data_IF_435303697188
#
_entry.id   IF_435303697188
#
_cell.length_a   1.000
_cell.length_b   1.000
_cell.length_c   1.000
_cell.angle_alpha   90.00
_cell.angle_beta   90.00
_cell.angle_gamma   90.00
#
_symmetry.space_group_name_H-M   'P 1'
#
loop_
_entity.id
_entity.type
_entity.pdbx_description
1 polymer ?
#
# COMPACT_ATOMS: atom_id res chain seq x y z
N UNK A 1 -55.37 17.70 35.41
CA UNK A 1 -54.01 18.40 36.14
C UNK A 1 -53.02 18.28 34.94
N UNK A 2 -52.61 19.30 34.76
CA UNK A 2 -52.15 20.19 34.06
C UNK A 2 -50.81 20.00 33.23
N UNK A 3 -50.40 19.79 31.65
CA UNK A 3 -49.86 19.62 31.07
C UNK A 3 -48.61 21.05 31.44
N UNK A 4 -47.25 21.27 31.67
CA UNK A 4 -46.44 21.82 31.60
C UNK A 4 -45.34 22.46 30.57
N UNK A 5 -46.15 23.69 29.94
CA UNK A 5 -45.39 23.82 28.62
C UNK A 5 -44.25 24.45 28.64
N UNK A 6 -42.74 24.06 27.91
CA UNK A 6 -41.55 24.38 27.57
C UNK A 6 -41.55 25.47 26.88
N UNK A 7 -41.16 26.46 27.87
CA UNK A 7 -40.96 28.11 27.38
C UNK A 7 -39.33 28.02 26.55
N UNK A 8 -39.68 28.36 25.03
CA UNK A 8 -38.66 28.34 23.96
C UNK A 8 -37.68 29.75 24.54
N UNK A 9 -36.93 29.89 24.60
CA UNK A 9 -36.07 30.78 24.83
C UNK A 9 -35.73 30.92 23.59
N UNK A 10 -35.69 32.57 22.45
CA UNK A 10 -35.11 33.41 21.53
C UNK A 10 -34.03 33.63 21.96
N UNK A 11 -32.94 33.17 21.79
CA UNK A 11 -31.41 33.65 21.63
C UNK A 11 -31.60 34.69 20.51
N UNK A 12 -31.48 36.33 20.59
CA UNK A 12 -31.04 37.40 20.11
C UNK A 12 -30.01 36.76 19.24
N UNK A 13 -29.76 36.89 17.78
CA UNK A 13 -28.30 36.82 16.89
C UNK A 13 -28.28 38.44 16.78
N UNK A 14 -27.11 38.90 17.19
CA UNK A 14 -26.15 39.92 16.97
C UNK A 14 -26.42 40.11 15.10
N UNK A 15 -26.63 41.01 14.81
CA UNK A 15 -26.30 41.30 13.64
C UNK A 15 -24.21 41.59 13.02
N UNK A 16 -24.06 40.48 12.09
CA UNK A 16 -22.69 40.18 11.41
C UNK A 16 -21.95 41.60 11.45
N UNK A 17 -20.99 42.35 11.02
CA UNK A 17 -20.32 43.39 10.74
C UNK A 17 -20.25 43.57 9.33
N UNK A 18 -20.55 44.14 8.65
CA UNK A 18 -20.86 44.95 7.18
C UNK A 18 -19.52 44.52 6.39
N UNK A 19 -19.82 43.47 5.66
CA UNK A 19 -18.31 43.62 4.60
C UNK A 19 -17.86 44.46 3.61
N UNK A 20 -16.70 44.72 4.09
CA UNK A 20 -16.05 45.70 3.19
C UNK A 20 -16.03 45.07 1.52
N UNK A 21 -15.89 45.88 0.74
CA UNK A 21 -15.59 45.69 -0.90
C UNK A 21 -14.50 44.80 -0.90
N UNK A 22 -14.69 43.84 -2.02
CA UNK A 22 -13.26 43.35 -2.26
C UNK A 22 -12.56 44.31 -3.30
N UNK A 23 -11.42 44.51 -2.44
CA UNK A 23 -10.92 45.28 -3.73
C UNK A 23 -9.79 43.94 -4.30
N UNK A 24 -9.89 43.59 -6.08
CA UNK A 24 -8.78 43.16 -5.72
C UNK A 24 -7.75 43.06 -5.90
N UNK A 25 -6.83 42.30 -4.91
CA UNK A 25 -5.07 42.33 -4.48
C UNK A 25 -4.34 42.16 -5.76
N UNK A 26 -4.38 43.00 -6.72
CA UNK A 26 -3.37 42.78 -8.01
C UNK A 26 -1.66 42.99 -7.69
N UNK A 27 -1.41 41.69 -7.27
CA UNK A 27 0.47 41.24 -7.28
C UNK A 27 0.66 41.99 -8.60
N UNK A 28 1.48 42.84 -8.44
CA UNK A 28 2.27 43.57 -9.47
C UNK A 28 3.73 42.17 -10.07
N UNK A 29 3.36 41.80 -11.14
CA UNK A 29 3.69 40.80 -11.90
C UNK A 29 4.84 41.45 -12.00
N UNK A 30 6.12 40.96 -11.41
CA UNK A 30 7.68 40.78 -11.55
C UNK A 30 7.94 40.88 -13.58
N UNK A 31 8.97 41.71 -14.04
CA UNK A 31 8.96 41.39 -15.45
C UNK A 31 9.67 40.08 -15.91
N UNK A 32 9.19 39.46 -16.73
CA UNK A 32 9.33 38.17 -16.99
C UNK A 32 11.33 37.86 -17.34
N UNK A 33 12.09 39.32 -17.52
CA UNK A 33 13.16 39.02 -17.11
C UNK A 33 14.03 38.91 -16.13
N UNK A 34 13.36 39.16 -15.16
CA UNK A 34 13.98 39.27 -13.61
C UNK A 34 14.04 38.11 -13.11
N UNK A 35 12.69 37.58 -13.44
CA UNK A 35 12.35 35.89 -13.00
C UNK A 35 13.40 34.71 -13.97
N UNK A 36 13.50 35.21 -14.93
CA UNK A 36 14.52 34.65 -15.66
C UNK A 36 16.15 34.49 -15.63
N UNK A 37 16.35 35.72 -15.19
CA UNK A 37 17.65 35.85 -14.76
C UNK A 37 18.21 35.09 -12.80
N UNK A 38 17.29 35.22 -12.34
CA UNK A 38 17.44 34.52 -11.08
C UNK A 38 16.87 33.32 -10.65
N UNK A 39 16.34 32.28 -12.38
CA UNK A 39 16.45 31.08 -12.22
C UNK A 39 17.42 30.52 -12.92
N UNK A 40 18.37 31.54 -13.84
CA UNK A 40 19.50 30.90 -14.56
C UNK A 40 20.06 30.89 -13.13
N UNK A 41 20.69 32.06 -11.94
CA UNK A 41 21.77 32.00 -11.06
C UNK A 41 21.08 31.20 -9.97
N UNK A 42 20.04 30.65 -9.50
CA UNK A 42 19.99 29.38 -9.10
C UNK A 42 20.02 28.21 -9.73
N UNK A 43 19.70 28.12 -10.92
CA UNK A 43 19.85 26.94 -11.77
C UNK A 43 21.55 26.29 -11.79
N UNK A 44 22.91 27.66 -11.90
CA UNK A 44 23.91 27.68 -11.68
C UNK A 44 24.50 27.15 -9.90
N UNK A 45 24.02 27.73 -9.15
CA UNK A 45 24.16 27.51 -7.54
C UNK A 45 24.10 25.96 -7.77
N UNK A 46 22.59 25.70 -8.14
CA UNK A 46 22.42 24.30 -7.84
C UNK A 46 23.24 23.16 -8.47
N UNK A 47 23.69 23.34 -9.66
CA UNK A 47 25.25 22.79 -10.60
C UNK A 47 26.63 22.82 -10.00
N UNK A 48 26.63 24.30 -9.11
CA UNK A 48 27.85 24.02 -8.45
C UNK A 48 27.71 23.02 -7.41
N UNK A 49 26.49 23.31 -7.09
CA UNK A 49 26.50 22.73 -5.74
C UNK A 49 26.40 20.94 -6.27
N UNK A 50 25.82 20.52 -7.04
CA UNK A 50 25.86 19.22 -7.54
C UNK A 50 27.48 18.86 -7.85
N UNK A 51 27.69 19.72 -8.36
CA UNK A 51 29.42 18.83 -8.62
C UNK A 51 30.73 19.51 -7.70
N UNK A 52 29.98 20.09 -6.46
CA UNK A 52 30.94 20.04 -5.52
C UNK A 52 30.14 18.94 -4.29
N UNK A 53 29.27 18.20 -4.80
CA UNK A 53 28.63 17.35 -4.02
C UNK A 53 29.44 15.69 -4.63
N UNK A 54 29.84 16.13 -6.15
CA UNK A 54 30.29 14.60 -6.82
C UNK A 54 31.44 14.89 -6.73
N UNK A 55 32.33 15.85 -6.72
CA UNK A 55 33.87 16.11 -6.56
C UNK A 55 33.84 15.67 -4.59
N UNK A 56 33.30 15.67 -3.74
CA UNK A 56 33.16 15.75 -2.46
C UNK A 56 33.16 13.68 -2.43
N UNK A 57 34.43 13.00 -1.79
CA UNK A 57 34.00 12.15 -1.14
C UNK A 57 33.32 12.26 0.46
N UNK A 58 32.17 11.25 0.09
CA UNK A 58 31.37 11.44 1.18
C UNK A 58 32.24 11.33 2.79
N UNK A 59 33.61 10.61 2.89
CA UNK A 59 34.03 10.95 3.93
C UNK A 59 34.94 12.29 4.06
N UNK A 60 35.03 13.31 2.69
CA UNK A 60 36.13 13.85 2.85
C UNK A 60 34.73 15.02 3.06
N UNK A 61 33.69 15.20 3.20
CA UNK A 61 32.96 16.35 3.44
C UNK A 61 32.79 16.99 4.75
N UNK A 62 32.89 15.89 5.79
CA UNK A 62 32.79 16.40 7.03
C UNK A 62 34.19 16.97 7.24
N UNK A 63 33.95 17.98 8.11
CA UNK A 63 35.13 18.75 8.86
C UNK A 63 35.78 17.97 9.58
N UNK A 64 37.15 18.01 9.84
CA UNK A 64 38.10 17.20 10.93
C UNK A 64 37.15 17.33 12.20
N UNK A 65 36.62 17.96 12.60
CA UNK A 65 35.55 18.12 14.11
C UNK A 65 34.70 16.87 13.96
N UNK A 66 33.83 16.83 13.05
CA UNK A 66 32.81 16.25 12.96
C UNK A 66 33.06 14.62 12.45
N UNK A 67 33.99 14.49 11.83
CA UNK A 67 34.92 13.19 11.77
C UNK A 67 35.15 12.82 13.00
N UNK A 68 35.78 13.58 14.03
CA UNK A 68 36.08 12.86 15.37
C UNK A 68 34.93 13.09 15.83
N UNK A 69 34.01 14.11 16.53
CA UNK A 69 32.60 13.44 16.79
C UNK A 69 31.70 12.42 16.47
N UNK A 70 32.20 11.79 15.40
CA UNK A 70 31.44 10.49 14.34
C UNK A 70 32.03 9.35 15.37
N UNK A 71 33.78 9.45 14.93
CA UNK A 71 34.36 7.97 15.86
C UNK A 71 33.83 7.83 17.00
N UNK A 72 33.97 9.40 17.71
CA UNK A 72 33.59 8.98 19.38
C UNK A 72 32.60 8.57 19.94
N UNK A 73 31.63 9.24 19.19
CA UNK A 73 30.10 8.13 19.24
C UNK A 73 30.27 6.76 18.72
N UNK A 74 31.23 6.62 17.70
CA UNK A 74 31.00 4.79 17.26
C UNK A 74 31.40 4.16 18.66
N UNK A 75 32.95 4.55 19.37
CA UNK A 75 33.92 4.28 20.12
C UNK A 75 33.07 3.84 21.17
N UNK A 76 31.86 5.31 21.88
CA UNK A 76 31.23 5.27 23.00
C UNK A 76 30.16 4.13 22.64
N UNK A 77 29.20 4.20 21.66
CA UNK A 77 28.15 2.99 21.14
C UNK A 77 28.61 1.82 21.15
N UNK A 78 29.68 1.39 20.80
CA UNK A 78 30.66 -0.07 20.83
C UNK A 78 31.22 -0.33 22.34
N UNK A 79 31.33 0.51 23.28
CA UNK A 79 31.93 0.13 24.73
C UNK A 79 30.87 0.52 25.32
N UNK A 80 28.98 0.45 25.06
CA UNK A 80 27.92 0.78 25.68
C UNK A 80 27.22 -0.83 25.06
N UNK A 81 27.49 -0.89 23.70
CA UNK A 81 26.15 -2.36 23.19
C UNK A 81 27.06 -3.11 24.20
N UNK A 82 27.92 -3.70 24.95
CA UNK A 82 27.68 -4.98 25.74
C UNK A 82 26.49 -4.48 27.05
N UNK A 83 26.32 -3.18 27.35
CA UNK A 83 25.40 -3.02 28.83
C UNK A 83 23.97 -2.54 27.90
N UNK A 84 23.82 -2.50 26.50
CA UNK A 84 22.29 -1.69 25.94
C UNK A 84 21.65 -3.18 25.74
N UNK A 85 20.27 -2.97 25.47
CA UNK A 85 19.50 -4.01 24.92
C UNK A 85 20.18 -4.79 23.68
N UNK A 86 20.19 -5.98 23.59
CA UNK A 86 20.00 -6.62 22.44
C UNK A 86 19.48 -6.29 21.09
N UNK A 87 18.39 -5.67 20.94
CA UNK A 87 18.16 -5.02 20.06
C UNK A 87 18.96 -3.43 19.50
N UNK A 88 19.65 -3.95 18.44
CA UNK A 88 20.17 -2.76 17.60
C UNK A 88 19.18 -1.62 17.00
N UNK A 89 19.63 -0.31 16.24
CA UNK A 89 19.02 0.32 15.46
C UNK A 89 18.14 -0.20 14.99
N UNK A 90 19.19 -1.11 13.51
CA UNK A 90 19.22 -1.52 12.76
C UNK A 90 17.93 -3.49 12.63
N UNK A 91 18.23 -3.49 13.82
CA UNK A 91 17.27 -4.81 14.27
C UNK A 91 16.16 -4.49 14.81
N UNK A 92 15.88 -3.28 15.87
CA UNK A 92 14.67 -3.04 16.66
C UNK A 92 12.99 -2.78 14.95
N UNK A 93 12.67 -2.75 15.67
CA UNK A 93 11.43 -2.58 14.91
C UNK A 93 10.85 -1.25 14.61
N UNK A 94 10.78 -1.00 13.51
CA UNK A 94 10.43 0.94 13.45
C UNK A 94 8.68 0.78 12.41
N UNK A 95 7.65 0.26 12.94
CA UNK A 95 6.09 0.99 12.83
C UNK A 95 5.77 2.01 11.28
N UNK A 96 7.00 3.27 11.80
CA UNK A 96 6.51 4.20 10.95
C UNK A 96 7.74 3.91 9.47
N UNK A 97 8.51 3.16 9.62
CA UNK A 97 9.36 2.72 7.85
C UNK A 97 8.46 1.72 7.43
N UNK A 98 7.37 0.88 7.85
CA UNK A 98 6.87 -0.25 6.82
C UNK A 98 6.61 -0.09 5.86
N UNK A 99 6.09 0.99 5.43
CA UNK A 99 5.66 1.54 4.00
C UNK A 99 6.52 1.91 3.39
N UNK A 100 7.71 2.32 3.73
CA UNK A 100 8.99 2.47 2.96
C UNK A 100 10.17 1.48 3.09
N UNK A 101 10.29 0.64 3.81
CA UNK A 101 10.83 -0.59 3.89
C UNK A 101 10.37 -1.76 4.71
N UNK A 102 9.47 -2.12 4.19
CA UNK A 102 8.72 -2.96 4.81
C UNK A 102 9.23 -4.50 5.01
N UNK A 103 9.58 -5.23 5.88
CA UNK A 103 9.61 -6.45 6.59
C UNK A 103 10.02 -7.49 5.35
N UNK A 104 10.78 -7.96 4.91
CA UNK A 104 11.01 -9.12 4.36
C UNK A 104 10.32 -10.55 4.87
N UNK A 105 9.62 -11.63 3.54
CA UNK A 105 9.07 -12.78 4.40
C UNK A 105 9.72 -13.20 5.39
N UNK A 106 10.79 -13.69 4.82
CA UNK A 106 12.01 -14.63 5.57
C UNK A 106 12.42 -14.19 6.73
N UNK A 107 12.33 -12.68 7.24
CA UNK A 107 12.77 -11.96 8.22
C UNK A 107 11.33 -11.78 9.11
N UNK A 108 10.49 -12.08 8.97
CA UNK A 108 9.15 -11.98 9.78
C UNK A 108 9.09 -12.82 11.06
N UNK A 109 9.14 -11.86 12.43
CA UNK A 109 9.13 -12.71 13.11
C UNK A 109 7.85 -12.18 14.55
N UNK A 110 7.45 -12.96 15.38
CA UNK A 110 6.50 -12.69 16.25
C UNK A 110 6.62 -11.76 16.86
N UNK A 111 7.62 -10.80 17.11
CA UNK A 111 7.94 -9.68 17.88
C UNK A 111 7.52 -8.51 16.68
N UNK A 112 7.97 -8.73 15.78
CA UNK A 112 7.20 -7.45 14.92
C UNK A 112 5.38 -7.50 14.63
N UNK A 113 4.95 -8.61 14.63
CA UNK A 113 3.20 -9.05 14.95
C UNK A 113 2.73 -8.24 15.99
N UNK A 114 3.37 -8.35 16.97
CA UNK A 114 3.24 -8.22 18.37
C UNK A 114 3.47 -6.75 18.54
N UNK A 115 4.61 -6.19 18.12
CA UNK A 115 4.62 -4.80 18.05
C UNK A 115 3.70 -3.56 17.39
N UNK A 116 3.70 -4.90 16.14
CA UNK A 116 2.23 -4.01 15.48
C UNK A 116 1.22 -3.94 15.95
N UNK A 117 0.83 -4.57 16.98
CA UNK A 117 -0.84 -4.74 17.75
C UNK A 117 -1.84 -5.87 17.09
N UNK A 118 -0.77 -7.07 15.94
CA UNK A 118 -1.96 -7.96 15.84
C UNK A 118 -2.71 -8.55 16.46
N UNK A 119 -2.50 -8.84 18.13
CA UNK A 119 -2.99 -9.79 18.84
C UNK A 119 -4.36 -9.40 19.45
N UNK A 120 -4.06 -8.16 18.90
CA UNK A 120 -5.69 -7.70 20.11
C UNK A 120 -7.06 -7.52 18.70
N UNK A 121 -8.12 -8.20 19.17
CA UNK A 121 -9.36 -8.06 18.85
C UNK A 121 -10.30 -7.80 19.01
N UNK A 122 -11.56 -7.41 18.95
CA UNK A 122 -12.58 -6.64 19.20
C UNK A 122 -12.94 -7.41 20.79
N UNK A 123 -13.92 -6.70 21.23
CA UNK A 123 -14.32 -6.55 22.78
C UNK A 123 -15.69 -8.28 22.91
N UNK A 124 -15.41 -9.18 23.52
CA UNK A 124 -15.88 -10.19 23.35
C UNK A 124 -17.36 -10.86 23.25
N UNK A 125 -18.44 -9.45 23.35
CA UNK A 125 -19.38 -9.43 22.77
C UNK A 125 -19.86 -9.45 21.65
N UNK A 126 -18.79 -8.90 20.48
CA UNK A 126 -18.38 -8.87 19.07
C UNK A 126 -17.66 -10.37 18.34
N UNK A 127 -17.43 -10.87 19.37
CA UNK A 127 -16.91 -12.15 18.75
C UNK A 127 -17.12 -13.55 17.97
N UNK A 128 -17.01 -13.46 16.52
CA UNK A 128 -18.24 -14.58 16.21
C UNK A 128 -16.87 -16.01 16.34
N UNK A 129 -18.59 -16.80 16.81
CA UNK A 129 -18.43 -18.08 17.00
C UNK A 129 -17.27 -18.84 16.24
N UNK A 130 -16.89 -18.80 14.99
CA UNK A 130 -16.81 -19.22 14.29
C UNK A 130 -15.19 -19.46 14.33
N UNK A 131 -14.80 -17.60 14.89
CA UNK A 131 -13.59 -17.26 15.14
C UNK A 131 -13.28 -17.92 16.54
N UNK A 132 -13.60 -18.75 17.51
CA UNK A 132 -13.32 -19.60 18.98
C UNK A 132 -11.99 -19.78 18.66
N UNK A 133 -11.70 -20.68 18.07
CA UNK A 133 -11.00 -21.79 17.91
C UNK A 133 -9.08 -20.74 17.13
N UNK A 134 -9.37 -19.60 16.84
CA UNK A 134 -8.11 -18.67 16.61
C UNK A 134 -7.95 -18.09 17.67
N UNK A 135 -8.61 -18.00 18.68
CA UNK A 135 -7.89 -17.26 20.36
C UNK A 135 -6.48 -17.79 20.82
N UNK A 136 -6.20 -16.81 21.09
CA UNK A 136 -5.34 -17.54 22.72
C UNK A 136 -6.52 -17.14 24.22
N UNK A 137 -7.32 -16.15 24.13
CA UNK A 137 -7.83 -15.85 25.17
C UNK A 137 -8.58 -14.84 25.47
N UNK A 138 -9.13 -14.10 26.16
CA UNK A 138 -9.51 -12.94 26.52
C UNK A 138 -8.95 -12.51 27.47
N UNK A 139 -8.75 -11.04 27.37
CA UNK A 139 -8.21 -10.19 28.81
C UNK A 139 -9.05 -8.69 28.21
N UNK A 140 -8.97 -8.28 30.01
CA UNK A 140 -9.71 -7.10 30.14
C UNK A 140 -11.37 -7.20 28.85
N UNK A 141 -12.17 -8.13 29.11
CA UNK A 141 -12.99 -8.23 28.11
C UNK A 141 -12.81 -8.11 26.49
N UNK A 142 -11.61 -8.02 25.88
CA UNK A 142 -10.91 -8.25 24.66
C UNK A 142 -10.62 -9.33 24.65
N UNK A 143 -10.81 -9.85 23.51
CA UNK A 143 -10.54 -11.20 22.53
C UNK A 143 -9.04 -10.98 22.50
N UNK A 144 -8.43 -11.73 22.71
CA UNK A 144 -6.67 -11.83 22.41
C UNK A 144 -6.46 -13.00 20.99
N UNK A 145 -5.77 -12.75 19.77
CA UNK A 145 -5.58 -13.45 18.83
C UNK A 145 -4.50 -14.24 19.24
N UNK A 146 -4.49 -15.57 18.64
CA UNK A 146 -3.01 -16.39 18.48
C UNK A 146 -2.11 -16.13 17.28
N UNK A 147 -1.30 -15.37 17.76
CA UNK A 147 -0.32 -14.63 16.63
C UNK A 147 0.63 -15.30 16.17
N UNK A 148 1.15 -16.62 17.00
CA UNK A 148 2.29 -17.54 17.07
C UNK A 148 1.66 -18.65 16.61
N UNK A 149 0.19 -19.25 16.53
CA UNK A 149 -0.04 -20.58 15.92
C UNK A 149 -1.12 -20.49 15.22
N UNK A 150 -1.29 -19.20 14.45
CA UNK A 150 -2.62 -19.05 14.07
C UNK A 150 -2.02 -17.80 12.87
N UNK A 151 -1.85 -17.03 13.07
CA UNK A 151 -1.46 -15.69 12.30
C UNK A 151 -0.28 -15.96 11.57
N UNK A 152 0.95 -16.25 12.31
CA UNK A 152 1.78 -16.05 11.73
C UNK A 152 1.78 -17.34 10.62
N UNK A 153 1.62 -18.60 10.83
CA UNK A 153 1.68 -19.54 9.72
C UNK A 153 0.56 -19.28 8.59
N UNK A 154 -0.60 -18.91 8.91
CA UNK A 154 -1.44 -18.26 7.36
C UNK A 154 -0.79 -17.36 7.20
N UNK A 155 -0.38 -16.24 7.40
CA UNK A 155 0.63 -15.22 6.48
C UNK A 155 1.76 -15.82 5.86
N UNK A 156 2.42 -16.66 6.25
CA UNK A 156 3.36 -17.74 5.40
C UNK A 156 2.74 -18.80 4.43
N UNK A 157 1.61 -19.01 4.61
CA UNK A 157 0.66 -19.49 3.62
C UNK A 157 0.56 -18.51 2.42
N UNK A 158 -0.39 -17.55 3.04
CA UNK A 158 -0.71 -16.12 2.14
C UNK A 158 0.63 -15.68 1.23
N UNK A 159 1.92 -15.84 1.70
CA UNK A 159 3.05 -15.46 1.27
C UNK A 159 3.41 -15.91 -0.19
N UNK A 160 3.28 -17.49 0.60
CA UNK A 160 3.39 -18.50 -0.42
C UNK A 160 2.56 -18.36 -1.71
N UNK A 161 0.99 -18.21 -1.28
CA UNK A 161 0.05 -18.04 -2.37
C UNK A 161 0.55 -16.83 -3.36
N UNK A 162 0.52 -15.64 -3.04
CA UNK A 162 1.14 -14.71 -3.61
C UNK A 162 2.32 -14.27 -4.50
N UNK A 163 3.61 -15.40 -4.40
CA UNK A 163 4.42 -15.35 -4.94
C UNK A 163 4.20 -16.09 -6.28
N UNK A 164 3.87 -17.34 -5.73
CA UNK A 164 3.42 -17.98 -6.71
C UNK A 164 2.14 -17.64 -7.96
N UNK A 165 1.37 -16.91 -7.69
CA UNK A 165 0.56 -16.27 -8.08
C UNK A 165 1.13 -14.90 -9.05
N UNK A 166 2.38 -14.20 -8.50
CA UNK A 166 2.75 -13.43 -9.75
C UNK A 166 4.01 -13.78 -10.07
N UNK A 167 4.56 -15.03 -9.92
CA UNK A 167 5.60 -15.61 -10.29
C UNK A 167 4.58 -16.08 -12.22
N UNK A 168 3.29 -16.49 -11.70
CA UNK A 168 3.04 -17.07 -13.20
C UNK A 168 2.31 -16.08 -13.73
N UNK A 169 2.43 -14.84 -14.00
CA UNK A 169 2.04 -13.63 -14.07
C UNK A 169 0.75 -13.19 -13.65
N UNK A 170 0.02 -13.56 -12.98
CA UNK A 170 -0.93 -13.25 -12.13
C UNK A 170 -1.19 -11.85 -11.99
N UNK A 171 -3.03 -11.48 -11.96
CA UNK A 171 -3.13 -10.49 -11.58
C UNK A 171 -3.69 -9.96 -10.46
N UNK A 172 -3.20 -9.32 -8.92
CA UNK A 172 -3.42 -9.13 -7.86
C UNK A 172 -3.92 -7.73 -7.36
N UNK A 173 -5.44 -7.89 -7.14
CA UNK A 173 -6.22 -6.60 -6.57
C UNK A 173 -6.15 -6.49 -4.68
N UNK A 174 -5.93 -5.30 -4.78
CA UNK A 174 -5.70 -4.48 -2.94
C UNK A 174 -7.22 -3.99 -3.03
N UNK A 175 -7.53 -4.48 -2.11
CA UNK A 175 -8.93 -3.58 -1.58
C UNK A 175 -8.97 -3.09 -0.06
N UNK A 176 -8.51 -1.86 0.00
CA UNK A 176 -8.26 -1.20 1.29
C UNK A 176 -9.40 0.13 0.95
N UNK A 177 -10.25 0.49 1.58
CA UNK A 177 -10.60 1.62 1.51
C UNK A 177 -10.64 2.60 2.27
N UNK A 178 -10.54 2.26 3.51
CA UNK A 178 -10.15 2.82 4.71
C UNK A 178 -8.87 4.19 4.26
N UNK A 179 -9.11 5.52 4.57
CA UNK A 179 -8.21 6.81 4.21
C UNK A 179 -6.71 6.56 4.73
N UNK A 180 -6.61 5.76 5.75
CA UNK A 180 -4.90 5.57 6.63
C UNK A 180 -4.33 4.55 6.18
N UNK A 181 -5.17 3.12 5.71
CA UNK A 181 -4.35 2.36 4.71
C UNK A 181 -3.98 2.88 3.08
N UNK A 182 -4.44 3.28 2.81
CA UNK A 182 -4.40 3.67 1.18
C UNK A 182 -3.22 3.97 0.97
N UNK A 183 -2.81 4.71 1.76
CA UNK A 183 -1.23 5.06 1.31
C UNK A 183 -0.18 3.99 1.35
N UNK A 184 -0.52 2.83 2.29
CA UNK A 184 0.32 1.69 2.29
C UNK A 184 -0.30 0.56 1.25
N UNK A 185 -1.50 0.91 0.83
CA UNK A 185 -2.03 -0.43 -0.42
C UNK A 185 -1.38 0.27 -2.12
N UNK A 186 -0.76 1.73 -2.12
CA UNK A 186 -0.53 2.60 -3.06
C UNK A 186 1.01 2.34 -2.98
N UNK A 187 1.50 2.06 -1.78
CA UNK A 187 3.05 1.79 -1.89
C UNK A 187 3.22 0.31 -2.37
N UNK A 188 2.23 -0.81 -2.12
CA UNK A 188 2.08 -2.07 -2.33
C UNK A 188 2.37 -2.60 -3.74
N UNK A 189 0.91 -1.74 -4.54
CA UNK A 189 0.28 -2.02 -5.83
C UNK A 189 2.30 -1.68 -6.45
N UNK A 190 2.86 -0.30 -5.92
CA UNK A 190 3.76 0.33 -6.87
C UNK A 190 5.25 -0.63 -7.26
N UNK A 191 4.91 -2.05 -5.80
CA UNK A 191 6.01 -2.82 -6.21
C UNK A 191 5.90 -3.63 -7.24
N UNK A 192 4.82 -4.64 -7.09
CA UNK A 192 4.05 -5.33 -8.04
C UNK A 192 4.07 -4.62 -9.45
N UNK A 193 3.75 -3.42 -9.92
CA UNK A 193 4.39 -3.10 -10.93
C UNK A 193 2.86 -3.48 -11.89
N UNK A 194 3.21 -3.49 -13.23
CA UNK A 194 2.02 -4.47 -13.89
C UNK A 194 1.06 -5.47 -13.53
N UNK A 195 1.21 -5.88 -12.20
CA UNK A 195 0.56 -7.23 -11.71
C UNK A 195 -0.27 -6.95 -10.50
N UNK A 196 -0.42 -5.54 -10.03
CA UNK A 196 -0.66 -5.12 -8.88
C UNK A 196 -1.46 -3.90 -9.23
N UNK A 197 -2.89 -4.32 -8.43
CA UNK A 197 -4.07 -3.30 -8.90
C UNK A 197 -4.24 -2.70 -7.74
N UNK A 198 -5.36 -1.40 -7.63
CA UNK A 198 -6.31 -1.22 -6.27
C UNK A 198 -6.92 -0.55 -6.14
N UNK A 199 -8.29 -0.44 -5.78
CA UNK A 199 -9.51 0.19 -5.49
C UNK A 199 -8.70 1.25 -4.70
N UNK A 200 -9.10 2.74 -5.69
CA UNK A 200 -8.60 4.15 -5.53
C UNK A 200 -9.93 4.65 -4.55
N UNK A 201 -11.30 3.41 -4.97
CA UNK A 201 -12.76 4.69 -3.75
C UNK A 201 -12.45 4.22 -2.28
N UNK A 202 -12.96 5.31 -1.79
CA UNK A 202 -13.28 4.87 -0.30
C UNK A 202 -14.65 4.20 0.29
N UNK A 203 -15.23 3.35 -0.91
CA UNK A 203 -15.55 2.01 -1.01
C UNK A 203 -15.68 1.11 -1.82
N UNK A 204 -15.76 0.30 -1.56
CA UNK A 204 -16.18 -0.81 -2.89
C UNK A 204 -17.48 -0.63 -4.07
N UNK A 205 -17.22 -0.30 -5.34
CA UNK A 205 -18.23 -0.14 -5.77
C UNK A 205 -18.93 -1.69 -6.16
N UNK A 206 -20.37 -2.01 -6.11
CA UNK A 206 -20.86 -3.01 -6.37
C UNK A 206 -21.05 -3.21 -8.31
N UNK A 207 -20.53 -4.38 -8.34
CA UNK A 207 -20.55 -4.85 -9.63
C UNK A 207 -19.35 -4.69 -10.17
N UNK A 208 -18.24 -4.37 -9.72
CA UNK A 208 -16.60 -4.37 -10.15
C UNK A 208 -16.23 -5.75 -10.47
N UNK A 209 -16.64 -6.62 -10.18
CA UNK A 209 -16.25 -7.97 -10.21
C UNK A 209 -16.94 -8.26 -11.54
N UNK A 210 -18.66 -8.65 -11.00
CA UNK A 210 -19.30 -9.42 -11.54
C UNK A 210 -19.98 -8.78 -13.13
N UNK A 211 -20.13 -7.04 -13.45
CA UNK A 211 -20.45 -6.49 -14.06
C UNK A 211 -19.03 -5.80 -14.78
N UNK A 212 -17.68 -6.23 -14.69
CA UNK A 212 -16.64 -5.82 -15.17
C UNK A 212 -16.82 -5.37 -16.18
N UNK A 213 -17.69 -6.07 -17.55
CA UNK A 213 -17.60 -5.84 -18.64
C UNK A 213 -18.26 -4.42 -19.19
N UNK A 214 -18.74 -3.70 -18.66
CA UNK A 214 -19.83 -2.96 -18.57
C UNK A 214 -19.55 -1.63 -17.88
N UNK A 215 -18.81 -1.60 -16.85
CA UNK A 215 -17.93 -0.62 -15.86
C UNK A 215 -16.63 -0.21 -16.65
N UNK A 216 -16.00 -1.57 -17.02
CA UNK A 216 -14.31 -0.96 -17.68
C UNK A 216 -14.48 -0.58 -19.08
N UNK A 217 -15.97 -0.81 -19.57
CA UNK A 217 -15.94 -0.67 -21.23
C UNK A 217 -16.41 0.93 -21.12
N UNK A 218 -17.27 1.66 -20.39
CA UNK A 218 -16.99 3.11 -19.82
C UNK A 218 -15.35 4.09 -20.11
N UNK A 219 -15.42 3.51 -18.96
CA UNK A 219 -13.99 3.85 -18.84
C UNK A 219 -12.85 3.83 -19.58
N UNK A 220 -12.84 2.78 -20.45
CA UNK A 220 -11.72 2.92 -21.25
C UNK A 220 -11.72 3.75 -22.50
N UNK A 221 -13.40 3.64 -22.84
CA UNK A 221 -14.17 4.54 -23.81
C UNK A 221 -13.43 6.03 -23.55
N UNK A 222 -13.42 6.11 -22.48
CA UNK A 222 -12.82 7.56 -21.90
C UNK A 222 -11.93 8.11 -21.50
N UNK A 223 -10.92 7.24 -21.38
CA UNK A 223 -9.35 7.30 -21.27
C UNK A 223 -9.34 7.38 -23.13
N UNK A 224 -9.68 6.46 -23.67
CA UNK A 224 -9.62 6.49 -25.27
C UNK A 224 -9.75 8.31 -25.69
N UNK A 225 -10.69 8.62 -25.42
CA UNK A 225 -11.31 9.84 -26.02
C UNK A 225 -10.36 11.22 -25.30
N UNK A 226 -9.84 10.67 -24.10
CA UNK A 226 -8.81 12.13 -24.08
C UNK A 226 -7.42 11.51 -24.52
N UNK A 227 -7.33 10.60 -24.56
CA UNK A 227 -5.47 10.53 -25.25
C UNK A 227 -5.73 10.16 -26.57
N UNK A 228 -6.77 11.07 -27.33
CA UNK A 228 -6.27 10.76 -28.61
C UNK A 228 -5.72 12.20 -28.86
N UNK A 229 -4.10 11.80 -28.84
CA UNK A 229 -3.47 13.12 -29.57
C UNK A 229 -3.63 13.48 -31.04
N UNK A 230 -3.39 14.88 -31.50
CA UNK A 230 -3.80 15.26 -32.36
C UNK A 230 -2.84 14.95 -33.86
N UNK A 231 -2.34 13.81 -33.82
CA UNK A 231 -1.27 13.37 -34.52
C UNK A 231 -1.15 12.20 -34.83
N UNK A 232 -2.83 11.26 -34.04
CA UNK A 232 -3.21 9.71 -34.27
C UNK A 232 -3.87 9.91 -35.85
N UNK A 233 -2.94 8.57 -36.63
CA UNK A 233 -3.60 8.60 -38.08
C UNK A 233 -4.88 8.19 -37.87
N UNK A 234 -5.64 9.34 -38.58
CA UNK A 234 -7.38 9.06 -39.04
C UNK A 234 -7.14 8.17 -39.66
N UNK A 235 -6.66 6.81 -40.13
CA UNK A 235 -6.83 6.03 -40.89
C UNK A 235 -6.94 4.71 -40.04
N UNK A 236 -6.37 4.41 -38.98
CA UNK A 236 -6.10 3.72 -38.14
C UNK A 236 -7.61 2.97 -37.54
N UNK A 237 -7.76 1.79 -37.70
CA UNK A 237 -9.41 1.22 -37.29
C UNK A 237 -9.25 1.69 -36.09
N UNK A 238 -10.35 2.05 -35.70
CA UNK A 238 -10.12 2.30 -33.90
C UNK A 238 -10.27 1.01 -33.27
N UNK A 239 -9.49 0.72 -32.04
CA UNK A 239 -9.24 -0.20 -31.20
C UNK A 239 -10.87 -1.16 -31.00
N UNK A 240 -11.04 -2.56 -31.58
CA UNK A 240 -12.99 -2.41 -30.53
C UNK A 240 -12.82 -3.06 -29.36
N UNK A 241 -12.81 -1.44 -28.95
CA UNK A 241 -13.35 -1.24 -27.32
C UNK A 241 -14.05 -2.43 -26.77
N UNK A 242 -15.20 -3.02 -27.41
CA UNK A 242 -16.07 -4.19 -26.81
C UNK A 242 -15.25 -5.18 -26.85
N UNK A 243 -14.55 -5.57 -27.96
CA UNK A 243 -13.39 -7.07 -27.56
C UNK A 243 -12.16 -6.88 -26.44
N UNK A 244 -12.04 -5.59 -26.61
CA UNK A 244 -11.08 -5.35 -25.08
C UNK A 244 -11.78 -5.62 -23.65
N UNK A 245 -12.79 -4.94 -24.04
CA UNK A 245 -13.76 -4.59 -22.95
C UNK A 245 -14.70 -5.90 -22.19
N UNK A 246 -14.22 -6.92 -23.35
CA UNK A 246 -14.94 -8.08 -22.95
C UNK A 246 -13.86 -9.23 -22.50
N UNK A 247 -12.62 -9.05 -22.62
CA UNK A 247 -11.33 -9.34 -22.44
C UNK A 247 -10.95 -8.69 -20.91
N UNK A 248 -12.23 -8.40 -20.14
CA UNK A 248 -11.72 -8.06 -18.76
C UNK A 248 -10.75 -8.75 -17.44
N UNK A 249 -10.20 -8.40 -17.69
CA UNK A 249 -9.02 -9.22 -16.89
C UNK A 249 -9.38 -9.75 -15.15
N UNK A 250 -9.91 -10.53 -15.13
CA UNK A 250 -10.10 -11.08 -13.32
C UNK A 250 -9.16 -11.09 -13.00
N UNK A 251 -8.99 -10.68 -11.77
CA UNK A 251 -7.99 -11.12 -11.11
C UNK A 251 -7.67 -12.07 -10.36
N UNK A 252 -6.79 -13.26 -10.48
CA UNK A 252 -6.37 -13.98 -10.01
C UNK A 252 -6.31 -14.23 -8.04
N UNK A 253 -6.25 -13.07 -7.58
CA UNK A 253 -6.19 -12.99 -6.21
C UNK A 253 -6.50 -11.67 -6.00
N UNK A 254 -7.61 -11.56 -4.74
CA UNK A 254 -8.27 -10.61 -4.23
C UNK A 254 -7.64 -10.17 -2.90
N UNK A 255 -6.95 -8.95 -2.52
CA UNK A 255 -6.64 -9.12 -1.41
C UNK A 255 -7.23 -7.97 -0.24
N UNK A 256 -8.10 -8.04 0.92
CA UNK A 256 -9.23 -7.23 1.02
C UNK A 256 -8.47 -7.02 2.66
N UNK A 257 -8.20 -5.83 3.34
CA UNK A 257 -7.64 -5.28 4.35
C UNK A 257 -8.78 -5.12 5.46
N UNK A 258 -10.06 -4.53 4.83
CA UNK A 258 -10.92 -4.37 6.03
C UNK A 258 -11.81 -5.10 5.45
N UNK A 259 -12.50 -6.44 6.08
CA UNK A 259 -13.38 -7.03 5.42
C UNK A 259 -14.98 -6.59 5.44
N UNK A 260 -15.32 -6.32 6.76
CA UNK A 260 -16.32 -5.46 7.40
C UNK A 260 -16.62 -4.81 6.37
N UNK A 261 -16.22 -3.48 5.77
CA UNK A 261 -16.60 -2.73 4.76
C UNK A 261 -16.43 -3.06 3.80
N UNK A 262 -16.11 -4.23 3.15
CA UNK A 262 -15.75 -4.36 1.61
C UNK A 262 -16.46 -6.18 1.66
N UNK A 263 -16.74 -6.68 2.69
CA UNK A 263 -18.27 -7.86 2.27
C UNK A 263 -18.61 -7.64 1.28
N UNK A 264 -19.15 -7.07 0.66
CA UNK A 264 -19.38 -7.07 -0.67
C UNK A 264 -18.57 -7.34 -1.63
N UNK A 265 -16.63 -7.21 -1.66
CA UNK A 265 -16.19 -7.32 -2.57
C UNK A 265 -16.28 -8.94 -2.59
N UNK A 266 -15.72 -9.15 -1.17
CA UNK A 266 -15.74 -10.55 -0.71
C UNK A 266 -17.04 -11.77 -1.41
N UNK A 267 -17.83 -11.19 -1.84
CA UNK A 267 -19.10 -11.86 -2.29
C UNK A 267 -18.64 -11.99 -3.56
N UNK A 268 -18.53 -10.74 -4.09
CA UNK A 268 -18.09 -10.75 -5.86
C UNK A 268 -17.26 -11.13 -5.97
N UNK A 269 -15.83 -11.60 -5.31
CA UNK A 269 -15.27 -12.51 -5.60
C UNK A 269 -15.84 -13.93 -5.21
N UNK A 270 -16.30 -14.11 -4.00
CA UNK A 270 -16.73 -15.58 -4.33
C UNK A 270 -17.69 -16.02 -5.72
N UNK A 271 -18.58 -15.72 -6.28
CA UNK A 271 -19.53 -15.26 -7.26
C UNK A 271 -18.41 -15.29 -8.46
N UNK A 272 -17.57 -15.03 -8.92
CA UNK A 272 -16.46 -14.74 -9.90
C UNK A 272 -15.73 -15.82 -9.69
N UNK A 273 -15.97 -16.99 -8.79
CA UNK A 273 -14.68 -17.85 -8.33
C UNK A 273 -13.30 -17.33 -7.72
N UNK A 274 -12.87 -16.21 -7.68
CA UNK A 274 -11.72 -15.59 -7.68
C UNK A 274 -11.20 -15.46 -6.41
N UNK A 275 -9.91 -16.27 -6.12
CA UNK A 275 -9.76 -16.59 -4.56
C UNK A 275 -9.24 -15.37 -3.75
N UNK A 276 -9.86 -15.34 -2.51
CA UNK A 276 -9.92 -14.33 -1.42
C UNK A 276 -9.04 -14.11 -0.40
N UNK A 277 -8.23 -13.37 0.15
CA UNK A 277 -7.49 -12.99 1.12
C UNK A 277 -7.51 -12.17 1.89
N UNK A 278 -8.10 -11.86 3.23
CA UNK A 278 -8.14 -10.95 4.01
C UNK A 278 -7.43 -11.18 5.55
N UNK A 279 -6.91 -9.77 6.17
CA UNK A 279 -6.77 -9.44 7.60
C UNK A 279 -8.28 -10.01 7.68
N UNK A 280 -8.55 -10.99 8.82
CA UNK A 280 -9.73 -11.08 9.37
C UNK A 280 -9.71 -10.92 11.03
N UNK A 281 -10.27 -9.99 11.61
CA UNK A 281 -10.53 -9.94 13.03
C UNK A 281 -11.49 -10.55 13.44
N UNK A 282 -11.54 -10.52 14.81
CA UNK A 282 -12.68 -11.07 15.57
C UNK A 282 -13.70 -11.13 15.50
N UNK A 283 -14.91 -10.13 14.71
CA UNK A 283 -15.69 -9.53 14.60
C UNK A 283 -16.31 -10.13 13.18
N UNK A 284 -15.13 -11.18 12.08
CA UNK A 284 -15.63 -11.85 10.72
C UNK A 284 -15.34 -12.76 10.44
N UNK A 285 -16.13 -13.67 10.08
CA UNK A 285 -16.60 -15.03 10.19
C UNK A 285 -15.47 -15.25 9.27
N UNK A 286 -14.45 -16.23 9.66
CA UNK A 286 -12.67 -16.70 8.62
C UNK A 286 -13.04 -17.38 8.07
N UNK A 287 -14.36 -17.82 7.72
CA UNK A 287 -14.71 -19.24 6.83
C UNK A 287 -15.11 -18.44 5.40
N UNK A 288 -15.54 -16.71 5.04
CA UNK A 288 -15.97 -16.02 4.09
C UNK A 288 -14.54 -15.55 2.91
N UNK A 289 -13.31 -16.21 3.92
CA UNK A 289 -12.27 -15.92 2.93
C UNK A 289 -11.36 -17.15 2.55
N UNK A 290 -10.81 -17.24 1.32
CA UNK A 290 -10.20 -18.73 1.20
C UNK A 290 -8.73 -18.50 1.68
N UNK A 291 -8.02 -17.55 1.95
CA UNK A 291 -6.88 -17.26 2.47
C UNK A 291 -7.02 -16.35 3.80
N UNK A 292 -7.59 -16.76 5.50
CA UNK A 292 -7.83 -15.58 6.39
C UNK A 292 -6.22 -15.45 6.89
N UNK A 293 -6.36 -14.58 7.46
CA UNK A 293 -5.29 -14.29 7.76
C UNK A 293 -5.58 -12.96 9.47
N UNK A 294 -5.76 -14.23 10.18
CA UNK A 294 -6.08 -13.67 11.94
C UNK A 294 -5.31 -12.96 12.08
N UNK A 295 -5.40 -11.41 12.49
CA UNK A 295 -4.91 -10.37 12.70
C UNK A 295 -5.92 -8.89 12.74
N UNK A 296 -5.84 -8.32 14.04
CA UNK A 296 -6.64 -6.93 14.03
C UNK A 296 -6.28 -6.50 12.98
N UNK A 297 -7.62 -5.80 12.68
CA UNK A 297 -7.93 -5.09 10.82
C UNK A 297 -7.85 -3.30 11.21
N UNK A 298 -8.36 -2.74 12.74
CA UNK A 298 -8.31 -2.21 12.86
C UNK A 298 -7.21 -0.90 12.77
N UNK A 299 -6.25 -1.54 12.98
CA UNK A 299 -4.78 -0.95 13.42
C UNK A 299 -3.74 -0.99 12.03
N UNK A 300 -3.78 0.28 11.56
CA UNK A 300 -3.26 0.44 10.43
C UNK A 300 -1.65 0.40 10.45
N UNK A 301 -1.18 0.23 11.52
CA UNK A 301 0.45 -0.84 11.21
C UNK A 301 0.30 -1.90 10.94
N UNK A 302 -0.62 -2.92 11.46
CA UNK A 302 -0.88 -4.07 11.09
C UNK A 302 -0.88 -4.43 9.71
N UNK A 303 -2.23 -3.38 9.00
CA UNK A 303 -2.24 -3.56 7.59
C UNK A 303 -1.05 -3.28 6.77
N UNK A 304 0.02 -2.15 7.18
CA UNK A 304 0.57 -1.46 6.75
C UNK A 304 2.19 -3.13 6.97
N UNK A 305 2.21 -3.66 7.93
CA UNK A 305 3.17 -4.91 8.26
C UNK A 305 2.73 -6.13 7.17
N UNK A 306 1.70 -6.54 6.95
CA UNK A 306 1.00 -7.28 5.98
C UNK A 306 1.08 -7.44 4.80
N UNK A 307 0.47 -6.31 4.64
CA UNK A 307 0.95 -5.91 3.23
C UNK A 307 2.19 -5.18 2.31
N UNK A 308 3.48 -4.55 3.23
CA UNK A 308 4.65 -4.68 3.25
C UNK A 308 4.72 -6.18 2.98
N UNK A 309 4.49 -7.44 4.01
CA UNK A 309 5.03 -8.57 3.89
C UNK A 309 4.56 -9.20 2.28
N UNK A 310 3.23 -9.42 2.35
CA UNK A 310 3.01 -9.85 0.68
C UNK A 310 3.48 -8.93 -0.43
N UNK A 311 3.18 -7.53 -0.36
CA UNK A 311 4.64 -6.93 -1.65
C UNK A 311 5.62 -7.34 -1.67
N UNK A 312 6.07 -7.63 -1.33
CA UNK A 312 7.51 -8.19 -0.90
C UNK A 312 7.25 -9.59 -1.47
N UNK A 313 6.90 -10.19 -0.87
CA UNK A 313 6.45 -12.11 -1.69
C UNK A 313 6.16 -11.86 -3.21
N UNK A 314 5.51 -10.73 -3.54
CA UNK A 314 4.79 -10.55 -4.69
C UNK A 314 6.29 -10.05 -6.24
N UNK A 315 6.92 -9.18 -5.02
CA UNK A 315 8.09 -8.89 -5.31
C UNK A 315 9.03 -9.70 -6.00
N UNK A 316 9.35 -10.64 -5.03
CA UNK A 316 10.31 -12.21 -5.60
C UNK A 316 9.56 -13.10 -6.19
N UNK A 317 8.22 -12.99 -6.34
CA UNK A 317 7.28 -13.84 -7.57
C UNK A 317 8.31 -13.35 -9.03
N UNK A 318 7.58 -12.18 -9.25
CA UNK A 318 8.12 -11.45 -10.32
C UNK A 318 9.87 -11.23 -10.71
N UNK A 319 10.88 -11.46 -9.64
CA UNK A 319 12.23 -11.96 -9.68
C UNK A 319 12.32 -13.22 -10.36
N UNK A 320 11.92 -13.78 -9.90
CA UNK A 320 11.44 -15.48 -10.34
C UNK A 320 11.70 -15.89 -11.54
N UNK A 321 9.94 -14.92 -12.07
CA UNK A 321 9.82 -15.25 -13.32
C UNK A 321 10.77 -14.57 -14.49
N UNK A 322 11.15 -13.35 -14.02
CA UNK A 322 12.19 -12.78 -14.84
C UNK A 322 13.81 -13.83 -14.94
N UNK A 323 14.25 -14.51 -13.61
CA UNK A 323 15.19 -14.90 -13.94
C UNK A 323 14.90 -16.50 -14.83
N UNK A 324 13.47 -16.50 -14.81
CA UNK A 324 13.00 -18.13 -15.22
C UNK A 324 13.48 -17.57 -16.66
N UNK A 325 12.67 -16.36 -17.47
CA UNK A 325 12.44 -15.61 -19.09
C UNK A 325 14.18 -15.81 -19.51
N UNK A 326 14.78 -15.06 -19.02
CA UNK A 326 16.55 -15.01 -18.88
C UNK A 326 16.88 -16.10 -19.42
N UNK A 327 16.75 -17.34 -18.46
CA UNK A 327 17.11 -18.55 -18.77
C UNK A 327 16.72 -19.09 -19.77
N UNK A 328 15.35 -19.02 -19.85
CA UNK A 328 14.76 -19.68 -21.36
C UNK A 328 15.72 -19.52 -22.54
N UNK A 329 15.76 -17.80 -22.68
CA UNK A 329 16.01 -16.76 -23.57
C UNK A 329 17.54 -17.57 -24.18
N UNK A 330 18.39 -17.67 -22.73
CA UNK A 330 19.78 -18.30 -22.82
C UNK A 330 19.69 -19.49 -23.56
N UNK A 331 18.75 -20.76 -23.05
CA UNK A 331 18.67 -22.32 -23.41
C UNK A 331 18.43 -21.78 -25.03
N UNK A 332 17.56 -21.22 -25.14
CA UNK A 332 16.99 -21.05 -26.57
C UNK A 332 18.50 -20.61 -27.73
N UNK A 333 18.77 -19.29 -27.41
CA UNK A 333 19.85 -18.94 -28.20
C UNK A 333 21.27 -19.84 -28.19
N UNK A 334 21.29 -20.68 -27.29
CA UNK A 334 22.62 -21.71 -27.27
C UNK A 334 22.17 -22.89 -28.12
N UNK A 335 20.99 -23.18 -28.55
CA UNK A 335 20.23 -24.40 -29.25
C UNK A 335 20.29 -24.16 -30.45
N UNK A 336 19.87 -22.26 -31.08
CA UNK A 336 20.11 -21.71 -32.12
C UNK A 336 21.56 -21.49 -32.71
N UNK A 337 22.48 -21.42 -32.09
CA UNK A 337 23.65 -21.64 -32.51
C UNK A 337 24.60 -22.61 -32.75
N UNK A 338 23.88 -23.78 -32.19
CA UNK A 338 24.24 -25.78 -32.25
C UNK A 338 23.61 -25.92 -33.60
N UNK A 339 22.64 -25.29 -33.74
CA UNK A 339 21.59 -25.94 -34.89
C UNK A 339 22.05 -25.04 -36.59
N UNK A 340 23.30 -24.25 -35.76
CA UNK A 340 23.72 -23.22 -37.68
C UNK A 340 25.00 -24.36 -38.13
N UNK A 341 24.92 -24.89 -39.59
CA UNK A 341 26.51 -25.53 -39.47
C UNK A 341 27.46 -24.59 -39.34
#
# INVERSE_FOLDING_TARGET
MPVRALTQSTARRSPAPDAAPDTPFVIPEEPVAVQQADAASAAEARERAQRAHEEADPEGALGASERLVRRMRRSTLSHMAPLASTQTRDSSFRPFKLRTQPVEPHRLTLSHLLAATAQLGHGRAHVQRAYEPLLYGTRHDMAIIDVERVTLPALRRAVAVLRSITENDGVVLFVGTRSDIQPAVRAAVARLGANGFHVSTDRWVPGVLTNAAKLLTSAIQHSLAHTHAPHADRDAPAPNVTKLAAQSYQPDLVVVLNPVDNAHAIREATQCTVPTMAIVDTDVDPRSVTYPIPANDDSPRVAELVLGVLSKAGEDGLRRRAAARDAFEKAQRSMRRRSQP
#
